data_IF_484868860340
#
_entry.id   IF_484868860340
#
_cell.length_a   1.000
_cell.length_b   1.000
_cell.length_c   1.000
_cell.angle_alpha   90.00
_cell.angle_beta   90.00
_cell.angle_gamma   90.00
#
_symmetry.space_group_name_H-M   'P 1'
#
loop_
_entity.id
_entity.type
_entity.pdbx_description
1 polymer ?
#
# COMPACT_ATOMS: atom_id res chain seq x y z
N UNK A 1 20.87 2.83 -23.37
CA UNK A 1 19.60 2.58 -21.95
C UNK A 1 18.44 3.10 -21.77
N UNK A 2 18.17 3.46 -23.05
CA UNK A 2 16.88 4.78 -22.97
C UNK A 2 15.55 3.83 -23.36
N UNK A 3 16.02 3.40 -24.67
CA UNK A 3 14.46 2.27 -24.87
C UNK A 3 14.20 1.35 -24.19
N UNK A 4 15.14 0.54 -22.81
CA UNK A 4 14.27 -0.40 -22.10
C UNK A 4 13.04 0.69 -21.32
N UNK A 5 13.96 1.54 -20.70
CA UNK A 5 13.07 2.37 -19.97
C UNK A 5 11.78 3.15 -20.74
N UNK A 6 11.46 3.29 -22.10
CA UNK A 6 10.34 3.67 -22.30
C UNK A 6 9.42 2.42 -22.69
N UNK A 7 10.05 1.24 -22.89
CA UNK A 7 8.99 -0.42 -23.46
C UNK A 7 8.20 -0.24 -21.72
N UNK A 8 9.23 0.01 -20.80
CA UNK A 8 8.73 -0.46 -19.55
C UNK A 8 7.74 0.55 -18.88
N UNK A 9 8.14 1.39 -19.46
CA UNK A 9 6.67 3.01 -19.00
C UNK A 9 5.54 2.99 -20.14
N UNK A 10 5.61 1.71 -21.11
CA UNK A 10 4.86 1.58 -22.03
C UNK A 10 4.11 -0.02 -21.27
N UNK A 11 4.77 -0.86 -20.92
CA UNK A 11 4.10 -2.16 -20.58
C UNK A 11 3.35 -1.36 -19.08
N UNK A 12 3.98 -0.98 -18.17
CA UNK A 12 3.13 -0.30 -16.74
C UNK A 12 1.76 0.45 -17.19
N UNK A 13 1.83 1.45 -18.31
CA UNK A 13 0.82 1.78 -19.10
C UNK A 13 -0.51 1.31 -19.43
N UNK A 14 0.01 0.30 -20.09
CA UNK A 14 -0.88 -1.05 -20.91
C UNK A 14 -1.79 -1.26 -19.64
N UNK A 15 -0.70 -1.85 -18.40
CA UNK A 15 -1.08 -2.92 -17.45
C UNK A 15 -2.15 -2.44 -16.53
N UNK A 16 -1.78 -0.71 -16.44
CA UNK A 16 -2.93 0.27 -15.71
C UNK A 16 -3.69 0.61 -16.40
N UNK A 17 -3.94 0.25 -18.00
CA UNK A 17 -5.23 0.66 -18.38
C UNK A 17 -6.23 -0.47 -18.23
N UNK A 18 -5.47 -1.90 -18.92
CA UNK A 18 -5.88 -3.12 -18.70
C UNK A 18 -6.59 -3.61 -17.46
N UNK A 19 -6.25 -2.91 -16.09
CA UNK A 19 -6.37 -3.06 -15.06
C UNK A 19 -7.97 -2.38 -14.70
N UNK A 20 -7.83 -1.10 -15.30
CA UNK A 20 -8.81 -0.06 -15.06
C UNK A 20 -10.13 -0.44 -15.98
N UNK A 21 -9.59 -1.45 -17.33
CA UNK A 21 -11.11 -2.00 -18.01
C UNK A 21 -11.47 -3.06 -17.14
N UNK A 22 -10.50 -3.87 -16.51
CA UNK A 22 -10.82 -5.22 -15.56
C UNK A 22 -12.14 -4.77 -14.57
N UNK A 23 -11.41 -3.63 -14.03
CA UNK A 23 -12.40 -3.01 -13.06
C UNK A 23 -13.57 -2.38 -12.87
N UNK A 24 -13.56 -1.93 -14.50
CA UNK A 24 -14.70 -1.23 -14.69
C UNK A 24 -15.75 -2.42 -15.30
N UNK A 25 -15.27 -3.18 -15.64
CA UNK A 25 -16.11 -4.11 -16.22
C UNK A 25 -16.77 -5.19 -15.26
N UNK A 26 -15.94 -5.74 -13.85
CA UNK A 26 -16.36 -5.74 -12.93
C UNK A 26 -17.71 -4.83 -12.10
N UNK A 27 -16.93 -3.99 -12.00
CA UNK A 27 -17.89 -2.56 -11.36
C UNK A 27 -19.09 -2.59 -11.95
N UNK A 28 -19.43 -3.04 -13.66
CA UNK A 28 -20.99 -3.06 -14.77
C UNK A 28 -21.19 -3.86 -13.89
N UNK A 29 -21.38 -5.48 -14.10
CA UNK A 29 -21.71 -6.85 -13.39
C UNK A 29 -22.22 -6.80 -12.28
N UNK A 30 -21.73 -6.15 -11.18
CA UNK A 30 -21.52 -5.50 -9.90
C UNK A 30 -23.22 -4.91 -9.85
N UNK A 31 -23.16 -3.97 -10.57
CA UNK A 31 -24.24 -2.46 -10.54
C UNK A 31 -25.62 -3.70 -11.14
N UNK A 32 -25.00 -4.43 -12.26
CA UNK A 32 -26.50 -4.69 -13.29
C UNK A 32 -27.15 -6.02 -12.68
N UNK A 33 -26.33 -7.06 -12.00
CA UNK A 33 -27.25 -7.84 -10.90
C UNK A 33 -27.20 -7.66 -9.42
N UNK A 34 -27.04 -6.67 -8.66
CA UNK A 34 -26.94 -5.98 -7.47
C UNK A 34 -27.59 -4.65 -7.26
N UNK A 35 -28.38 -4.16 -8.03
CA UNK A 35 -29.16 -3.57 -8.39
C UNK A 35 -30.66 -3.52 -7.20
N UNK A 36 -30.71 -4.69 -6.57
CA UNK A 36 -31.84 -4.61 -5.58
C UNK A 36 -31.40 -3.96 -4.43
N UNK A 37 -32.35 -3.35 -3.70
CA UNK A 37 -32.53 -2.38 -2.81
C UNK A 37 -32.76 -3.32 -1.56
N UNK A 38 -31.03 -3.13 -0.60
CA UNK A 38 -30.92 -4.39 0.57
C UNK A 38 -30.86 -3.25 1.84
N UNK A 39 -31.56 -3.40 2.90
CA UNK A 39 -31.13 -2.54 4.33
C UNK A 39 -30.56 -3.76 4.90
N UNK A 40 -29.41 -2.78 5.22
CA UNK A 40 -28.38 -3.90 6.40
C UNK A 40 -29.06 -3.54 7.73
N UNK A 41 -28.52 -4.82 8.85
CA UNK A 41 -28.61 -4.32 9.95
C UNK A 41 -27.44 -4.88 10.43
N UNK A 42 -27.04 -3.32 11.09
CA UNK A 42 -25.76 -3.18 12.02
C UNK A 42 -25.80 -3.07 13.56
N UNK A 43 -25.86 -4.15 14.17
CA UNK A 43 -26.16 -4.51 15.90
C UNK A 43 -27.80 -3.99 15.77
N UNK A 44 -27.91 -2.56 16.50
CA UNK A 44 -29.08 -1.71 16.59
C UNK A 44 -29.95 -0.76 15.52
N UNK A 45 -28.63 -0.50 14.85
CA UNK A 45 -29.03 0.43 13.60
C UNK A 45 -29.15 -0.20 12.28
N UNK A 46 -30.56 0.01 11.58
CA UNK A 46 -30.37 -0.42 10.24
C UNK A 46 -30.41 0.74 9.57
N UNK A 47 -29.62 0.64 8.58
CA UNK A 47 -29.27 1.30 7.32
C UNK A 47 -30.47 2.10 6.30
N UNK A 48 -30.49 2.94 5.70
CA UNK A 48 -31.34 3.27 4.61
C UNK A 48 -31.37 1.85 3.42
N UNK A 49 -32.11 1.88 2.55
CA UNK A 49 -32.40 1.08 1.66
C UNK A 49 -31.33 1.43 0.77
N UNK A 50 -30.12 0.85 -0.01
CA UNK A 50 -29.74 0.64 -1.06
C UNK A 50 -28.86 -0.21 -2.09
N UNK A 51 -28.73 -0.09 -2.93
CA UNK A 51 -28.37 -1.58 -3.60
C UNK A 51 -27.49 -1.92 -3.17
N UNK A 52 -26.99 -3.91 -3.06
CA UNK A 52 -26.50 -4.43 -2.73
C UNK A 52 -25.10 -3.93 -3.16
N UNK A 53 -24.83 -3.55 -4.58
CA UNK A 53 -22.87 -2.80 -5.06
C UNK A 53 -22.68 -1.69 -4.40
N UNK A 54 -23.57 -0.71 -3.71
CA UNK A 54 -23.31 0.20 -2.82
C UNK A 54 -22.61 0.12 -1.94
N UNK A 55 -23.10 -1.01 -0.52
CA UNK A 55 -22.34 -1.87 0.24
C UNK A 55 -21.21 -2.19 -0.06
N UNK A 56 -21.26 -3.24 -1.06
CA UNK A 56 -19.87 -3.90 -1.49
C UNK A 56 -18.40 -2.96 -1.49
N UNK A 57 -18.48 -1.82 -2.53
CA UNK A 57 -18.05 -0.76 -2.58
C UNK A 57 -16.92 0.10 -1.24
N UNK A 58 -18.53 0.29 -0.43
CA UNK A 58 -18.30 0.43 0.77
C UNK A 58 -17.08 -0.26 1.66
N UNK A 59 -17.29 -0.94 2.11
CA UNK A 59 -16.77 -2.22 2.55
C UNK A 59 -15.22 -2.39 1.80
N UNK A 60 -15.38 -2.24 0.53
CA UNK A 60 -14.24 -2.56 -0.24
C UNK A 60 -13.47 -1.31 0.02
N UNK A 61 -13.20 -0.07 -0.37
CA UNK A 61 -12.94 1.43 0.49
C UNK A 61 -12.58 1.20 1.20
N UNK A 62 -13.45 0.97 2.07
CA UNK A 62 -12.92 1.15 3.76
C UNK A 62 -11.91 0.53 4.16
N UNK A 63 -11.77 -1.20 3.58
CA UNK A 63 -10.94 -2.31 3.89
C UNK A 63 -9.76 -1.51 2.91
N UNK A 64 -9.50 -0.89 1.54
CA UNK A 64 -8.36 -0.49 1.13
C UNK A 64 -7.55 1.10 1.56
N UNK A 65 -8.67 1.91 2.59
CA UNK A 65 -8.16 2.85 3.23
C UNK A 65 -7.57 2.34 4.61
N UNK A 66 -7.78 1.51 5.15
CA UNK A 66 -7.62 1.09 6.56
C UNK A 66 -6.40 0.32 6.44
N UNK A 67 -6.25 -0.81 5.35
CA UNK A 67 -5.29 -1.23 4.38
C UNK A 67 -4.03 -0.57 4.79
N UNK A 68 -4.33 0.15 3.29
CA UNK A 68 -3.39 1.70 2.91
C UNK A 68 -2.68 2.04 4.21
N UNK A 69 -3.29 2.49 5.35
CA UNK A 69 -2.83 3.51 6.49
C UNK A 69 -2.11 2.35 7.44
N UNK A 70 -2.81 1.46 7.46
CA UNK A 70 -1.44 0.26 8.30
C UNK A 70 -0.27 -0.16 7.37
N UNK A 71 0.04 -0.29 6.06
CA UNK A 71 0.84 -0.35 5.40
C UNK A 71 1.88 1.03 5.99
N UNK A 72 1.32 2.41 4.97
CA UNK A 72 1.68 3.28 5.66
C UNK A 72 2.59 3.26 7.09
N UNK A 73 2.18 3.25 7.74
CA UNK A 73 2.46 3.40 9.27
C UNK A 73 3.74 2.20 9.18
N UNK A 74 3.61 0.93 9.03
CA UNK A 74 4.59 0.21 8.62
C UNK A 74 5.77 0.46 8.04
N UNK A 75 5.38 0.85 6.90
CA UNK A 75 7.17 1.81 6.53
C UNK A 75 7.17 2.70 7.05
N UNK A 76 6.81 3.55 7.68
CA UNK A 76 7.33 4.94 8.25
C UNK A 76 8.43 4.04 9.54
N UNK A 77 7.58 3.39 10.38
CA UNK A 77 8.35 2.45 11.23
C UNK A 77 9.85 1.83 10.86
N UNK A 78 9.54 1.25 9.80
CA UNK A 78 11.01 0.57 9.16
C UNK A 78 11.79 1.43 8.24
N UNK A 79 11.48 2.89 8.37
CA UNK A 79 12.48 3.47 7.91
C UNK A 79 13.08 4.07 8.67
N UNK A 80 12.24 4.64 10.10
CA UNK A 80 13.25 4.35 10.78
C UNK A 80 13.87 3.90 11.73
N UNK A 81 13.73 2.38 11.87
CA UNK A 81 14.70 1.60 12.55
C UNK A 81 16.02 1.52 11.55
N UNK A 82 15.51 1.46 10.32
CA UNK A 82 16.56 1.22 9.42
C UNK A 82 17.41 2.44 9.37
N UNK A 83 17.08 3.97 10.08
CA UNK A 83 18.24 4.84 9.99
C UNK A 83 19.04 5.02 11.38
N UNK A 84 17.98 4.01 12.11
CA UNK A 84 18.96 4.28 13.78
C UNK A 84 20.03 3.30 13.19
N UNK A 85 19.74 1.68 13.06
CA UNK A 85 20.76 0.50 12.46
C UNK A 85 21.51 1.03 11.92
N UNK A 86 21.70 2.29 10.55
CA UNK A 86 22.64 2.59 10.30
C UNK A 86 23.25 3.30 10.96
N UNK A 87 22.93 4.56 11.99
CA UNK A 87 23.54 5.20 12.75
C UNK A 87 24.71 4.52 13.92
N UNK A 88 23.80 3.31 14.17
CA UNK A 88 24.84 2.53 15.04
C UNK A 88 25.57 1.34 14.31
N UNK A 89 25.49 1.31 13.09
CA UNK A 89 26.24 0.70 12.46
C UNK A 89 27.68 1.81 12.24
N UNK A 90 27.27 2.96 12.05
CA UNK A 90 28.07 4.43 11.76
C UNK A 90 29.13 4.44 12.49
N UNK A 91 28.70 4.00 13.82
CA UNK A 91 29.30 4.63 15.17
C UNK A 91 30.09 3.30 15.68
N UNK A 92 29.43 2.37 15.43
CA UNK A 92 30.38 0.90 15.75
C UNK A 92 31.90 1.08 14.42
N UNK A 93 31.60 1.11 13.78
CA UNK A 93 32.90 1.74 12.68
C UNK A 93 34.06 2.48 12.96
N UNK A 94 33.37 3.71 13.56
CA UNK A 94 34.11 4.79 14.30
C UNK A 94 35.13 4.35 15.38
N UNK A 95 34.58 3.73 16.12
CA UNK A 95 34.72 2.92 16.97
C UNK A 95 36.14 1.76 17.49
N UNK A 96 35.91 1.17 16.51
CA UNK A 96 36.97 -0.06 15.61
C UNK A 96 37.88 0.95 15.35
N UNK A 97 37.89 1.66 14.01
CA UNK A 97 38.92 2.78 13.50
C UNK A 97 39.96 3.31 15.06
N UNK A 98 39.08 3.80 15.72
CA UNK A 98 39.66 4.02 16.98
C UNK A 98 40.57 3.50 17.74
N UNK A 99 40.12 2.52 17.84
CA UNK A 99 40.75 1.12 18.92
C UNK A 99 42.03 0.84 17.44
N UNK A 100 42.09 0.84 16.61
CA UNK A 100 42.92 0.31 15.65
C UNK A 100 44.06 1.65 15.62
N UNK A 101 43.55 3.15 15.42
CA UNK A 101 44.50 3.85 15.17
C UNK A 101 45.40 4.06 16.67
N UNK A 102 44.87 3.29 17.68
CA UNK A 102 45.38 3.61 19.26
C UNK A 102 46.46 2.49 19.08
N UNK A 103 45.85 1.32 18.34
CA UNK A 103 47.07 0.13 18.75
C UNK A 103 48.27 0.20 17.69
N UNK A 104 48.19 1.10 16.66
CA UNK A 104 48.83 1.34 15.45
C UNK A 104 50.00 2.49 16.35
N UNK A 105 49.88 3.26 18.04
CA UNK A 105 50.91 4.79 18.35
C UNK A 105 50.93 4.08 19.60
N UNK A 106 51.26 2.84 19.76
CA UNK A 106 51.68 2.51 21.52
C UNK A 106 52.93 1.21 20.66
#
# INVERSE_FOLDING_TARGET
MTAERSLIRRLKLALWVLAGLVLAALSAILVMDNATPVRLRLLAYETPPAPVFVWLFVALGGGLVTGFALASVSLLKGRVAQRQLRRERDRSVRELDRLKEGEEAG
#
